data_IF_208513558467
#
_entry.id   IF_208513558467
#
_cell.length_a   1.000
_cell.length_b   1.000
_cell.length_c   1.000
_cell.angle_alpha   90.00
_cell.angle_beta   90.00
_cell.angle_gamma   90.00
#
_symmetry.space_group_name_H-M   'P 1'
#
loop_
_entity.id
_entity.type
_entity.pdbx_description
1 polymer ?
#
# COMPACT_ATOMS: atom_id res chain seq x y z
N UNK A 1 3.11 -13.53 15.48
CA UNK A 1 4.12 -14.38 16.43
C UNK A 1 3.91 -15.92 15.92
N UNK A 2 2.88 -15.95 15.92
CA UNK A 2 2.74 -17.74 15.33
C UNK A 2 3.12 -18.09 14.38
N UNK A 3 2.70 -17.32 12.69
CA UNK A 3 3.42 -17.84 11.93
C UNK A 3 5.25 -17.67 11.46
N UNK A 4 5.63 -17.16 12.37
CA UNK A 4 7.10 -17.14 12.68
C UNK A 4 8.05 -18.56 13.50
N UNK A 5 6.90 -18.66 14.45
CA UNK A 5 7.06 -19.88 15.33
C UNK A 5 6.80 -20.98 14.11
N UNK A 6 6.18 -21.02 13.22
CA UNK A 6 5.97 -22.58 12.40
C UNK A 6 6.74 -22.14 11.14
N UNK A 7 7.83 -21.23 10.58
CA UNK A 7 8.55 -21.16 10.12
C UNK A 7 7.93 -20.89 8.53
N UNK A 8 6.63 -20.08 8.64
CA UNK A 8 5.77 -19.68 7.39
C UNK A 8 5.65 -18.49 7.12
N UNK A 9 6.66 -17.59 8.39
CA UNK A 9 6.16 -16.06 7.73
C UNK A 9 7.40 -15.56 6.32
N UNK A 10 8.32 -16.34 5.87
CA UNK A 10 8.97 -16.48 5.10
C UNK A 10 7.86 -16.22 3.80
N UNK A 11 7.33 -17.35 3.69
CA UNK A 11 6.08 -17.77 2.48
C UNK A 11 4.40 -16.66 2.73
N UNK A 12 4.72 -15.86 3.88
CA UNK A 12 3.25 -15.54 3.49
C UNK A 12 3.52 -13.78 3.89
N UNK A 13 2.70 -13.57 2.98
CA UNK A 13 2.71 -11.73 3.22
C UNK A 13 1.45 -11.69 3.83
N UNK A 14 1.45 -10.70 5.00
CA UNK A 14 0.65 -9.95 5.02
C UNK A 14 0.97 -8.56 5.11
N UNK A 15 -0.76 -7.93 4.91
CA UNK A 15 -1.33 -7.01 4.14
C UNK A 15 -1.89 -6.12 5.57
N UNK A 16 -2.04 -4.95 6.49
CA UNK A 16 -2.68 -5.14 6.88
C UNK A 16 -3.22 -3.59 7.42
N UNK A 17 -4.21 -2.82 7.30
CA UNK A 17 -4.48 -1.40 6.75
C UNK A 17 -5.98 -0.67 6.75
N UNK A 18 -6.11 0.40 6.03
CA UNK A 18 -7.22 0.85 6.16
C UNK A 18 -7.37 1.35 4.76
N UNK A 19 -8.83 1.50 4.11
CA UNK A 19 -9.24 1.56 2.88
C UNK A 19 -8.68 3.29 2.36
N UNK A 20 -8.76 4.11 3.60
CA UNK A 20 -8.23 5.39 3.04
C UNK A 20 -7.97 6.24 4.63
N UNK A 21 -7.38 6.95 4.54
CA UNK A 21 -7.01 7.87 5.79
C UNK A 21 -7.91 8.65 6.62
N UNK A 22 -7.40 9.44 7.54
CA UNK A 22 -8.77 10.73 8.16
C UNK A 22 -7.98 11.91 8.04
N UNK A 23 -8.94 12.95 7.97
CA UNK A 23 -8.14 14.24 7.61
C UNK A 23 -7.77 14.88 9.16
N UNK A 24 -6.91 15.69 9.75
CA UNK A 24 -6.36 16.34 10.45
C UNK A 24 -7.49 17.24 11.28
N UNK A 25 -8.35 17.59 9.98
CA UNK A 25 -9.14 18.46 10.22
C UNK A 25 -11.22 18.40 9.84
N UNK A 26 -11.79 18.96 10.81
CA UNK A 26 -13.57 18.87 10.65
C UNK A 26 -13.52 19.39 8.98
N UNK A 27 -14.83 18.20 8.29
CA UNK A 27 -15.34 19.45 7.00
C UNK A 27 -16.21 19.87 7.84
N UNK A 28 -16.84 19.77 8.68
CA UNK A 28 -18.04 20.18 9.20
C UNK A 28 -18.09 20.80 10.56
N UNK A 29 -18.28 21.97 11.17
CA UNK A 29 -18.73 22.00 12.78
C UNK A 29 -19.79 20.96 13.06
N UNK A 30 -19.92 19.80 13.18
CA UNK A 30 -21.04 18.45 13.77
C UNK A 30 -19.87 17.24 13.39
N UNK A 31 -19.53 16.97 15.14
CA UNK A 31 -18.66 15.82 14.73
C UNK A 31 -17.66 15.69 15.65
N UNK A 32 -16.84 14.71 15.76
CA UNK A 32 -15.70 14.83 16.11
C UNK A 32 -14.49 15.11 15.24
N UNK A 33 -13.04 16.13 15.26
CA UNK A 33 -12.96 16.63 14.30
C UNK A 33 -11.59 15.56 13.84
N UNK A 34 -11.41 15.22 12.71
CA UNK A 34 -10.53 14.32 12.25
C UNK A 34 -11.11 12.93 11.98
N UNK A 35 -12.00 12.92 11.66
CA UNK A 35 -13.14 11.72 11.27
C UNK A 35 -13.49 11.44 9.58
N UNK A 36 -13.50 12.97 8.77
CA UNK A 36 -13.56 12.61 7.33
C UNK A 36 -12.52 11.88 6.81
N UNK A 37 -13.10 11.19 5.39
CA UNK A 37 -12.06 10.16 4.76
C UNK A 37 -11.34 11.08 3.82
N UNK A 38 -10.16 10.57 3.73
CA UNK A 38 -8.84 11.21 3.55
C UNK A 38 -7.65 10.14 2.51
N UNK A 39 -8.27 9.92 1.50
CA UNK A 39 -8.11 9.16 0.10
C UNK A 39 -6.28 10.20 0.08
N UNK A 40 -6.12 10.91 0.08
CA UNK A 40 -4.22 11.44 0.18
C UNK A 40 -3.12 11.22 0.86
N UNK A 41 -3.67 10.56 2.26
CA UNK A 41 -2.63 10.28 3.58
C UNK A 41 -3.20 9.22 4.25
N UNK A 42 -2.53 7.57 4.16
CA UNK A 42 -3.08 6.88 4.99
C UNK A 42 -1.46 5.86 5.19
N UNK A 43 -1.38 5.03 6.10
CA UNK A 43 -0.90 4.39 5.88
C UNK A 43 -1.38 2.55 6.06
N UNK A 44 0.18 1.76 5.66
CA UNK A 44 0.04 0.37 5.24
C UNK A 44 0.85 -0.28 5.88
N UNK A 45 0.36 -1.45 6.39
CA UNK A 45 1.40 -2.69 7.39
C UNK A 45 1.40 -3.90 5.89
N UNK A 46 2.86 -3.86 6.14
CA UNK A 46 3.36 -5.38 5.20
C UNK A 46 4.36 -5.99 6.33
N UNK A 47 4.07 -7.44 6.15
CA UNK A 47 5.01 -8.04 6.82
C UNK A 47 5.34 -9.31 6.00
N UNK A 48 6.10 -9.52 6.34
CA UNK A 48 6.90 -11.59 5.74
C UNK A 48 6.71 -11.60 3.85
N UNK A 49 7.25 -12.83 3.61
CA UNK A 49 6.62 -12.75 2.42
C UNK A 49 7.57 -11.79 1.54
N UNK A 50 8.97 -12.00 1.80
CA UNK A 50 10.03 -11.24 1.19
C UNK A 50 10.19 -9.32 2.36
N UNK A 51 9.11 -9.17 2.41
CA UNK A 51 9.39 -7.60 2.77
C UNK A 51 10.33 -7.28 3.70
N UNK A 52 11.13 -6.11 3.76
CA UNK A 52 12.05 -6.07 4.51
C UNK A 52 11.54 -5.44 5.85
N UNK A 53 11.61 -6.04 6.72
CA UNK A 53 11.72 -5.86 8.02
C UNK A 53 12.26 -4.96 8.52
N UNK A 54 11.88 -4.17 10.01
CA UNK A 54 12.59 -2.77 10.40
C UNK A 54 12.00 -1.01 9.50
N UNK A 55 11.84 -1.28 8.50
CA UNK A 55 11.95 -0.05 7.36
C UNK A 55 10.20 0.37 7.51
N UNK A 56 10.34 1.88 7.99
CA UNK A 56 9.46 2.77 7.48
C UNK A 56 9.69 3.26 6.42
N UNK A 57 8.52 3.54 5.16
CA UNK A 57 8.97 4.47 3.95
C UNK A 57 7.75 5.37 3.54
N UNK A 58 8.68 6.82 2.91
CA UNK A 58 7.36 7.88 2.95
C UNK A 58 7.15 8.71 4.63
N UNK A 59 6.70 9.53 4.26
CA UNK A 59 6.24 10.50 5.17
C UNK A 59 5.29 11.50 4.65
N UNK A 60 4.19 11.98 5.75
CA UNK A 60 3.05 12.75 5.34
C UNK A 60 3.82 14.18 5.88
N UNK A 61 3.76 15.31 5.12
CA UNK A 61 3.64 16.96 6.10
C UNK A 61 3.55 17.13 7.59
N UNK A 62 3.79 18.30 8.41
CA UNK A 62 3.78 18.35 9.19
C UNK A 62 2.53 18.23 10.08
N UNK A 63 1.25 18.46 9.27
CA UNK A 63 0.04 18.12 9.91
C UNK A 63 -0.82 17.21 9.02
N UNK A 64 -0.29 15.92 8.71
CA UNK A 64 -0.63 14.49 8.32
C UNK A 64 -1.46 14.81 7.60
N UNK A 65 -1.38 15.98 6.44
CA UNK A 65 -2.72 16.21 5.38
C UNK A 65 -1.78 15.60 3.72
N UNK A 66 -0.92 15.76 3.23
CA UNK A 66 -0.21 14.76 2.27
C UNK A 66 0.76 13.83 2.28
N UNK A 67 1.08 12.91 1.49
CA UNK A 67 2.23 12.27 1.31
C UNK A 67 3.14 12.95 0.70
N UNK A 68 5.04 13.26 1.36
CA UNK A 68 5.29 14.49 0.59
C UNK A 68 6.91 14.02 0.59
N UNK A 69 7.08 12.48 1.17
CA UNK A 69 8.45 12.33 1.64
C UNK A 69 7.84 10.41 1.01
N UNK A 70 8.75 10.02 0.01
CA UNK A 70 8.29 9.00 -1.02
C UNK A 70 7.60 8.34 -1.37
N UNK A 71 6.19 9.72 -1.93
CA UNK A 71 4.84 9.19 -2.23
C UNK A 71 4.31 7.36 -2.46
N UNK A 72 4.31 6.96 -2.07
CA UNK A 72 3.58 5.43 -2.96
C UNK A 72 1.94 6.00 -3.54
N UNK A 73 1.69 5.70 -4.68
CA UNK A 73 0.68 4.43 -5.30
C UNK A 73 -0.05 4.01 -5.00
N UNK A 74 -1.46 3.68 -4.88
CA UNK A 74 -2.03 2.24 -4.60
C UNK A 74 -1.57 1.32 -6.05
N UNK A 75 -1.40 1.81 -6.98
CA UNK A 75 -0.71 1.00 -7.89
C UNK A 75 0.73 0.44 -7.79
N UNK A 76 1.60 1.36 -7.36
CA UNK A 76 3.10 0.95 -6.51
C UNK A 76 2.61 -0.34 -5.88
N UNK A 77 2.02 -0.06 -4.34
CA UNK A 77 1.80 -1.03 -3.40
C UNK A 77 1.28 -2.26 -3.68
N UNK A 78 0.41 -2.51 -5.12
CA UNK A 78 -0.30 -3.55 -5.65
C UNK A 78 0.75 -4.05 -6.58
N UNK A 79 1.47 -3.32 -6.98
CA UNK A 79 2.83 -4.07 -7.83
C UNK A 79 3.81 -4.63 -7.44
N UNK A 80 4.05 -4.01 -6.18
CA UNK A 80 4.86 -4.91 -4.91
C UNK A 80 4.33 -6.00 -4.73
N UNK A 81 3.07 -6.08 -4.03
CA UNK A 81 2.46 -7.06 -3.49
C UNK A 81 2.83 -8.42 -4.60
N UNK A 82 2.22 -7.71 -5.81
CA UNK A 82 2.47 -9.27 -6.70
C UNK A 82 3.82 -9.78 -6.87
N UNK A 83 4.87 -8.74 -7.21
CA UNK A 83 6.18 -8.97 -6.98
C UNK A 83 6.44 -10.15 -6.06
N UNK A 84 6.35 -9.83 -5.10
CA UNK A 84 6.69 -10.92 -3.33
C UNK A 84 5.72 -11.83 -3.60
N UNK A 85 4.78 -12.10 -4.39
CA UNK A 85 3.82 -13.27 -4.78
C UNK A 85 4.55 -13.93 -6.21
N UNK A 86 5.35 -13.34 -6.82
CA UNK A 86 6.64 -14.36 -7.81
C UNK A 86 5.28 -14.15 -9.25
N UNK A 87 4.95 -13.21 -9.14
CA UNK A 87 4.08 -12.42 -10.03
C UNK A 87 4.65 -11.09 -10.31
N UNK A 88 4.61 -11.05 -11.79
CA UNK A 88 4.74 -9.76 -12.86
C UNK A 88 3.49 -9.86 -13.38
N UNK A 89 3.26 -8.16 -12.58
CA UNK A 89 1.91 -7.83 -12.90
C UNK A 89 1.58 -7.16 -13.78
N UNK A 90 2.79 -6.81 -15.22
CA UNK A 90 2.55 -6.24 -16.16
C UNK A 90 2.41 -7.79 -17.58
N UNK A 91 2.71 -8.58 -17.20
CA UNK A 91 2.10 -9.88 -17.63
C UNK A 91 0.94 -10.68 -17.63
N UNK A 92 -0.40 -9.89 -16.54
CA UNK A 92 -1.33 -10.10 -15.68
C UNK A 92 -2.23 -9.08 -16.59
N UNK A 93 -2.25 -8.46 -18.14
CA UNK A 93 -2.68 -7.84 -18.86
C UNK A 93 -3.68 -8.65 -19.88
N UNK A 94 -4.91 -8.50 -19.69
CA UNK A 94 -5.95 -9.44 -20.62
C UNK A 94 -6.35 -7.68 -21.61
N UNK A 95 -6.62 -8.21 -22.85
CA UNK A 95 -7.43 -7.18 -23.43
C UNK A 95 -8.63 -7.00 -23.80
N UNK A 96 -9.82 -6.47 -23.19
CA UNK A 96 -10.96 -6.84 -22.68
C UNK A 96 -11.77 -5.00 -23.26
N UNK A 97 -12.69 -4.93 -24.03
CA UNK A 97 -13.76 -3.96 -24.66
C UNK A 97 -12.77 -3.47 -25.18
N UNK A 98 -11.70 -3.02 -25.87
CA UNK A 98 -11.08 -1.86 -26.42
C UNK A 98 -9.88 -1.71 -25.72
N UNK A 99 -9.73 -2.00 -24.44
CA UNK A 99 -8.50 -1.97 -23.46
C UNK A 99 -7.79 -3.10 -23.09
N UNK A 100 -6.66 -2.66 -22.30
CA UNK A 100 -5.70 -3.73 -21.55
C UNK A 100 -5.87 -3.11 -20.14
N UNK A 101 -6.42 -4.62 -19.44
CA UNK A 101 -6.77 -4.35 -18.11
C UNK A 101 -6.28 -5.05 -17.66
N UNK A 102 -5.18 -4.80 -16.61
CA UNK A 102 -4.15 -5.52 -15.54
C UNK A 102 -4.95 -5.02 -14.15
N UNK A 103 -4.20 -6.17 -12.97
CA UNK A 103 -4.34 -5.99 -11.51
C UNK A 103 -4.02 -4.97 -11.07
N UNK A 104 -3.26 -3.95 -11.70
CA UNK A 104 -2.68 -2.19 -11.41
C UNK A 104 -2.98 -1.52 -12.07
N UNK A 105 -4.51 -1.74 -12.86
CA UNK A 105 -4.80 -0.62 -13.97
C UNK A 105 -4.08 -0.05 -14.75
N UNK A 106 -3.40 1.50 -15.05
CA UNK A 106 -3.19 1.74 -15.86
C UNK A 106 -1.03 2.08 -15.30
N UNK A 107 -1.09 2.12 -14.20
CA UNK A 107 0.21 2.59 -13.30
C UNK A 107 1.09 1.11 -12.90
N UNK A 108 2.15 1.44 -11.97
CA UNK A 108 2.62 0.45 -10.93
C UNK A 108 4.37 0.34 -11.12
N UNK A 109 4.97 0.51 -10.27
CA UNK A 109 6.26 0.25 -10.11
C UNK A 109 6.40 -0.21 -8.87
N UNK A 110 7.34 -1.44 -8.80
CA UNK A 110 7.88 -2.05 -7.97
C UNK A 110 8.79 -1.10 -6.64
N UNK A 111 8.40 -1.04 -5.55
CA UNK A 111 8.94 -0.15 -4.45
C UNK A 111 10.11 -1.07 -4.34
N UNK A 112 11.19 -1.15 -4.54
CA UNK A 112 12.57 -1.92 -3.78
C UNK A 112 12.53 -2.17 -2.85
N UNK A 113 12.66 -0.74 -2.33
CA UNK A 113 13.29 0.19 -1.33
C UNK A 113 13.05 -0.71 0.26
N UNK A 114 11.64 -1.55 0.36
CA UNK A 114 10.62 -1.99 1.00
C UNK A 114 10.91 -4.11 0.80
N UNK A 115 11.70 -4.16 0.11
CA UNK A 115 12.05 -5.71 -0.33
C UNK A 115 13.47 -6.38 0.08
N UNK A 116 13.52 -7.26 0.98
CA UNK A 116 14.14 -8.22 1.35
C UNK A 116 15.53 -8.43 0.87
#
# INVERSE_FOLDING_TARGET
>A
QDLKQRDMLKDTLIIWGGEFGRTPMAQTNKGAVGRDHHMRAFSMFMAGGGVKGGTTYGNTDELGYDAVEDPVHVNDLHATMLHLLGLQHDRLTIRYQGRDFRLTDIAGEVIQDIIA
#
